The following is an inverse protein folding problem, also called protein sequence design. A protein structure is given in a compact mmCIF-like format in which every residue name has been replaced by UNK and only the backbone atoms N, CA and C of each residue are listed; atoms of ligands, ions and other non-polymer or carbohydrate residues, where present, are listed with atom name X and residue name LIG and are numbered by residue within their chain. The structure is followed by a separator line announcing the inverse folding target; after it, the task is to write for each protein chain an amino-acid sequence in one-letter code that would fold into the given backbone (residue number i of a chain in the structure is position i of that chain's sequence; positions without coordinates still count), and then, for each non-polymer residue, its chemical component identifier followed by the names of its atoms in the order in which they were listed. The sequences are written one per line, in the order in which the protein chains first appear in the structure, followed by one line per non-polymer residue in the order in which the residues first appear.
data_IF_458928966190
#
_entry.id   IF_458928966190
#
_cell.length_a   1.000
_cell.length_b   1.000
_cell.length_c   1.000
_cell.angle_alpha   90.00
_cell.angle_beta   90.00
_cell.angle_gamma   90.00
#
_symmetry.space_group_name_H-M   'P 1'
#
loop_
_entity.id
_entity.type
_entity.pdbx_description
1 polymer ?
#
# COMPACT_ATOMS: atom_id res chain seq x y z
N UNK A 1 -35.65 -64.25 -9.83
CA UNK A 1 -33.85 -64.22 -10.44
C UNK A 1 -34.26 -63.93 -12.41
N UNK A 2 -33.76 -63.08 -12.58
CA UNK A 2 -32.84 -62.31 -12.44
C UNK A 2 -33.02 -60.62 -12.95
N UNK A 3 -32.60 -59.52 -12.06
CA UNK A 3 -32.54 -58.47 -12.63
C UNK A 3 -32.99 -57.39 -13.92
N UNK A 4 -33.80 -56.62 -13.41
CA UNK A 4 -34.03 -55.34 -14.18
C UNK A 4 -32.86 -54.62 -13.98
N UNK A 5 -31.66 -54.06 -14.83
CA UNK A 5 -30.41 -53.00 -14.23
C UNK A 5 -31.48 -52.00 -14.79
N UNK A 6 -31.91 -50.93 -13.78
CA UNK A 6 -31.84 -49.90 -13.15
C UNK A 6 -31.00 -48.89 -13.48
N UNK A 7 -30.57 -48.51 -14.98
CA UNK A 7 -28.84 -47.48 -14.92
C UNK A 7 -29.80 -45.78 -14.08
N UNK A 8 -30.06 -45.32 -13.40
CA UNK A 8 -29.82 -44.01 -12.54
C UNK A 8 -28.92 -43.15 -13.21
N UNK A 9 -29.14 -42.34 -14.16
CA UNK A 9 -28.23 -40.77 -15.05
C UNK A 9 -28.47 -39.86 -13.63
N UNK A 10 -26.84 -40.21 -13.35
CA UNK A 10 -26.90 -38.56 -12.71
C UNK A 10 -26.88 -37.31 -13.22
N UNK A 11 -27.12 -36.31 -13.16
CA UNK A 11 -27.13 -35.08 -14.10
C UNK A 11 -26.46 -34.59 -12.95
N UNK A 12 -24.92 -34.34 -13.28
CA UNK A 12 -24.24 -33.14 -12.26
C UNK A 12 -25.01 -31.86 -13.05
N UNK A 13 -25.77 -30.91 -12.51
CA UNK A 13 -25.68 -29.51 -12.95
C UNK A 13 -25.00 -29.05 -12.27
N UNK A 14 -23.36 -28.54 -13.36
CA UNK A 14 -22.70 -27.32 -12.43
C UNK A 14 -23.29 -26.52 -13.18
N UNK A 15 -23.81 -25.56 -12.52
CA UNK A 15 -24.07 -24.46 -12.81
C UNK A 15 -22.84 -23.15 -12.36
N UNK A 16 -22.85 -23.15 -13.31
CA UNK A 16 -21.04 -22.06 -13.35
C UNK A 16 -21.88 -20.60 -13.48
N UNK A 17 -22.34 -20.26 -12.70
CA UNK A 17 -22.51 -18.89 -12.51
C UNK A 17 -21.10 -17.85 -13.17
N UNK A 18 -21.53 -17.58 -14.04
CA UNK A 18 -20.60 -16.46 -14.70
C UNK A 18 -21.22 -15.32 -13.99
N UNK A 19 -20.30 -14.72 -13.12
CA UNK A 19 -20.47 -13.66 -12.94
C UNK A 19 -20.11 -13.00 -13.62
N UNK A 20 -20.68 -11.69 -14.56
CA UNK A 20 -20.10 -11.05 -15.61
C UNK A 20 -19.41 -10.27 -14.77
N UNK A 21 -17.55 -10.13 -14.97
CA UNK A 21 -17.15 -9.19 -14.40
C UNK A 21 -17.40 -7.88 -15.41
N UNK A 22 -17.95 -7.05 -14.38
CA UNK A 22 -18.12 -5.62 -14.16
C UNK A 22 -16.83 -5.40 -14.07
N UNK A 23 -15.77 -4.97 -14.51
CA UNK A 23 -15.12 -4.02 -14.50
C UNK A 23 -15.73 -2.70 -14.06
N UNK A 24 -15.99 -2.37 -13.21
CA UNK A 24 -16.36 -1.10 -12.64
C UNK A 24 -15.19 0.05 -13.49
N UNK A 25 -14.83 0.13 -14.82
CA UNK A 25 -14.04 0.92 -15.53
C UNK A 25 -14.75 2.47 -14.74
N UNK A 26 -14.13 3.26 -14.08
CA UNK A 26 -14.52 4.38 -13.73
C UNK A 26 -15.35 4.91 -14.92
N UNK A 27 -16.48 5.26 -15.03
CA UNK A 27 -17.54 6.25 -16.13
C UNK A 27 -16.72 7.27 -16.31
N UNK A 28 -16.15 7.59 -17.30
CA UNK A 28 -15.99 8.93 -17.90
C UNK A 28 -17.25 9.93 -17.83
N UNK A 29 -18.26 9.74 -16.98
CA UNK A 29 -19.32 11.11 -16.91
C UNK A 29 -19.25 11.47 -15.35
N UNK A 30 -18.82 10.83 -14.43
CA UNK A 30 -18.79 11.73 -13.33
C UNK A 30 -18.18 12.78 -13.09
N UNK A 31 -18.20 13.56 -13.24
CA UNK A 31 -18.07 15.08 -13.36
C UNK A 31 -17.39 15.20 -11.33
N UNK A 32 -15.81 15.24 -11.82
CA UNK A 32 -15.14 15.50 -10.58
C UNK A 32 -15.22 17.54 -9.91
N UNK A 33 -15.45 17.15 -8.55
CA UNK A 33 -15.39 18.34 -8.02
C UNK A 33 -14.55 18.88 -8.48
N UNK A 34 -14.51 20.48 -8.39
CA UNK A 34 -13.44 21.81 -9.09
C UNK A 34 -12.86 22.00 -7.73
N UNK A 35 -12.67 21.59 -6.86
CA UNK A 35 -12.20 21.29 -5.79
C UNK A 35 -12.56 19.95 -4.60
N UNK A 36 -10.93 19.71 -4.24
CA UNK A 36 -11.09 19.12 -3.00
C UNK A 36 -10.20 18.68 -2.38
N UNK A 37 -10.38 18.63 -0.85
CA UNK A 37 -9.03 18.42 0.25
C UNK A 37 -9.27 17.00 1.37
N UNK A 38 -8.60 16.10 1.21
CA UNK A 38 -8.50 15.20 1.54
C UNK A 38 -8.40 15.61 3.17
N UNK A 39 -9.48 15.29 4.51
CA UNK A 39 -9.14 15.55 5.81
C UNK A 39 -8.50 15.21 6.52
N UNK A 40 -7.93 15.92 7.37
CA UNK A 40 -7.04 15.27 8.81
C UNK A 40 -5.67 14.13 8.16
N UNK A 41 -5.33 14.69 7.13
CA UNK A 41 -4.07 13.88 6.97
C UNK A 41 -2.83 13.97 8.12
N UNK A 42 -2.10 13.01 8.50
CA UNK A 42 -1.23 13.75 9.59
C UNK A 42 -0.19 14.23 8.76
N UNK A 43 0.69 15.19 10.01
CA UNK A 43 2.11 15.44 9.20
C UNK A 43 2.98 14.74 10.10
N UNK A 44 4.21 14.34 9.64
CA UNK A 44 5.13 14.10 9.90
C UNK A 44 6.29 14.83 9.64
N UNK A 45 7.13 15.58 10.03
CA UNK A 45 8.43 16.17 9.86
C UNK A 45 9.78 15.35 9.37
N UNK A 46 10.23 15.23 7.97
CA UNK A 46 11.42 14.45 7.58
C UNK A 46 12.90 14.94 8.85
N UNK A 47 12.95 13.33 9.36
CA UNK A 47 14.13 13.12 10.86
C UNK A 47 15.19 13.61 10.02
N UNK A 48 15.74 13.73 8.68
CA UNK A 48 17.02 14.17 8.13
C UNK A 48 16.61 15.00 6.57
N UNK A 49 17.94 15.74 6.66
CA UNK A 49 17.99 16.35 5.02
C UNK A 49 17.88 15.23 4.33
N UNK A 50 17.59 13.99 4.17
CA UNK A 50 17.82 13.14 3.31
C UNK A 50 16.57 12.09 3.75
N UNK A 51 15.90 12.06 4.30
CA UNK A 51 14.32 11.29 4.85
C UNK A 51 12.82 11.56 4.32
N UNK A 52 12.87 12.31 3.25
CA UNK A 52 11.66 12.80 2.69
C UNK A 52 10.46 11.55 2.30
N UNK A 53 11.28 10.57 1.42
CA UNK A 53 10.95 9.11 1.17
C UNK A 53 9.94 8.98 2.11
N UNK A 54 11.06 8.38 3.57
CA UNK A 54 10.61 7.65 4.71
C UNK A 54 9.70 8.84 5.50
N UNK A 55 9.44 9.69 5.17
CA UNK A 55 8.29 10.83 6.01
C UNK A 55 7.03 11.04 5.32
N UNK A 56 7.14 10.56 3.62
CA UNK A 56 6.19 10.41 3.40
C UNK A 56 5.38 9.33 3.45
N UNK A 57 5.82 8.00 3.22
CA UNK A 57 5.40 7.18 3.78
C UNK A 57 4.93 6.65 4.99
N UNK A 58 5.70 7.41 5.78
CA UNK A 58 5.14 7.71 7.73
C UNK A 58 3.85 8.35 7.30
N UNK A 59 3.55 9.87 6.88
CA UNK A 59 2.39 10.40 6.71
C UNK A 59 1.42 9.49 5.75
N UNK A 60 1.55 8.58 4.68
CA UNK A 60 0.69 7.54 4.38
C UNK A 60 -0.08 6.59 5.42
N UNK A 61 1.16 5.94 5.74
CA UNK A 61 0.76 4.63 7.15
C UNK A 61 -0.19 5.26 8.29
N UNK A 62 0.46 6.36 8.78
CA UNK A 62 -0.70 7.01 9.68
C UNK A 62 -2.00 7.27 9.06
N UNK A 63 -1.94 7.80 8.05
CA UNK A 63 -3.41 8.19 7.46
C UNK A 63 -4.29 6.80 6.80
N UNK A 64 -3.57 5.74 7.37
CA UNK A 64 -4.13 4.40 7.60
C UNK A 64 -4.45 3.70 8.62
N UNK A 65 -3.87 4.81 9.80
CA UNK A 65 -4.36 4.62 11.03
C UNK A 65 -2.73 3.79 12.06
N UNK A 66 -1.93 3.46 11.22
CA UNK A 66 -0.44 3.31 11.78
C UNK A 66 0.64 4.40 11.97
N UNK A 67 0.97 4.80 12.76
CA UNK A 67 2.26 5.74 12.98
C UNK A 67 3.80 4.94 13.21
N UNK A 68 4.11 4.30 11.86
CA UNK A 68 5.33 3.61 11.49
C UNK A 68 6.43 4.72 11.85
N UNK A 69 7.16 3.94 12.95
CA UNK A 69 8.74 5.00 13.03
C UNK A 69 9.63 5.25 11.70
N UNK A 70 9.72 6.64 11.19
CA UNK A 70 10.06 7.05 10.23
C UNK A 70 11.57 6.04 10.14
N UNK A 71 12.15 6.03 11.30
CA UNK A 71 13.72 4.96 11.34
C UNK A 71 13.09 3.95 10.83
N UNK A 72 12.51 3.15 11.12
CA UNK A 72 12.27 1.52 10.59
C UNK A 72 12.21 1.84 8.89
N UNK A 73 11.16 2.42 8.81
CA UNK A 73 10.85 2.72 7.31
C UNK A 73 12.20 3.14 6.36
N UNK A 74 12.96 4.05 6.86
CA UNK A 74 14.47 4.14 6.25
C UNK A 74 15.21 3.00 5.90
N UNK A 75 14.88 2.31 6.92
CA UNK A 75 15.74 1.14 7.13
C UNK A 75 15.32 -0.26 6.02
N UNK A 76 13.75 -0.31 6.05
CA UNK A 76 12.94 -0.87 5.15
C UNK A 76 12.77 -0.19 3.05
N UNK A 77 12.85 1.05 3.31
CA UNK A 77 13.02 1.34 1.94
C UNK A 77 14.57 1.72 1.56
N UNK A 78 15.75 1.12 2.20
CA UNK A 78 17.05 1.41 1.95
C UNK A 78 17.76 2.66 1.57
N UNK A 79 17.23 3.39 2.63
CA UNK A 79 17.08 5.21 2.37
C UNK A 79 18.86 5.19 2.74
N UNK A 80 19.45 6.18 2.30
CA UNK A 80 20.75 6.36 1.97
C UNK A 80 21.00 7.50 1.80
N UNK A 81 22.49 8.00 1.90
CA UNK A 81 23.02 9.49 1.47
C UNK A 81 22.59 10.08 0.31
N UNK A 82 21.70 9.40 -0.34
CA UNK A 82 21.32 9.76 -1.86
C UNK A 82 19.82 10.27 -1.38
N UNK A 83 19.23 9.42 -0.48
CA UNK A 83 17.51 9.54 -0.37
C UNK A 83 17.24 8.31 -0.43
N UNK A 84 15.64 8.06 -0.98
CA UNK A 84 15.26 6.80 -1.35
C UNK A 84 14.65 6.68 -2.77
N UNK A 85 14.97 5.26 -3.19
CA UNK A 85 14.98 4.96 -4.85
C UNK A 85 13.43 4.89 -4.52
N UNK A 86 12.51 5.18 -5.48
CA UNK A 86 11.44 4.74 -5.87
C UNK A 86 10.77 3.43 -5.99
N UNK A 87 11.42 2.62 -6.59
CA UNK A 87 11.29 0.88 -6.37
C UNK A 87 10.90 0.48 -4.75
N UNK A 88 11.98 1.03 -3.83
CA UNK A 88 12.32 0.90 -2.25
C UNK A 88 11.34 1.56 -1.58
N UNK A 89 10.37 2.60 -2.43
CA UNK A 89 8.93 3.58 -2.07
C UNK A 89 8.31 2.51 -1.73
N UNK A 90 7.93 1.95 -3.07
CA UNK A 90 6.69 0.76 -3.07
C UNK A 90 7.06 -0.27 -2.38
N UNK A 91 8.36 -1.06 -2.20
CA UNK A 91 8.77 -2.44 -1.40
C UNK A 91 8.64 -1.83 -0.19
N UNK A 92 8.77 -0.88 0.01
CA UNK A 92 8.59 -0.81 1.50
C UNK A 92 7.15 -0.16 2.28
N UNK A 93 5.85 -0.56 1.40
CA UNK A 93 4.85 -0.62 1.36
C UNK A 93 4.24 -2.17 1.37
N UNK A 94 5.10 -2.73 0.51
CA UNK A 94 4.65 -4.38 1.11
C UNK A 94 5.22 -4.95 2.09
N UNK A 95 6.09 -4.04 2.51
CA UNK A 95 6.86 -4.59 4.30
C UNK A 95 5.96 -5.89 5.32
N UNK A 96 6.18 -7.06 5.42
CA UNK A 96 5.68 -7.78 6.22
C UNK A 96 6.32 -8.71 7.04
N UNK A 97 5.72 -9.13 8.27
CA UNK A 97 6.42 -10.04 9.11
C UNK A 97 7.29 -11.23 8.94
N UNK A 98 6.99 -11.36 6.88
CA UNK A 98 7.58 -12.37 6.65
C UNK A 98 9.04 -12.12 6.06
N UNK A 99 9.40 -10.58 6.38
CA UNK A 99 10.38 -9.95 5.49
C UNK A 99 11.20 -9.35 7.08
N UNK A 100 13.25 -8.94 6.61
CA UNK A 100 13.32 -8.62 7.28
C UNK A 100 14.27 -6.86 6.69
N UNK A 101 14.41 -5.67 7.30
CA UNK A 101 14.50 -4.58 6.51
C UNK A 101 16.30 -5.30 6.01
N UNK A 102 16.54 -4.56 5.16
CA UNK A 102 17.98 -4.40 4.24
C UNK A 102 19.03 -3.36 4.39
N UNK A 103 18.00 -2.23 4.57
CA UNK A 103 18.54 -0.95 5.15
C UNK A 103 19.30 -1.44 6.20
N UNK A 104 20.79 0.38 6.64
CA UNK A 104 20.86 0.03 7.41
C UNK A 104 21.55 1.93 7.47
N UNK A 105 20.55 2.58 7.24
CA UNK A 105 20.53 4.02 7.58
C UNK A 105 20.11 4.33 9.13
N UNK A 106 19.50 3.60 9.85
CA UNK A 106 18.77 3.02 11.01
C UNK A 106 19.14 2.33 11.63
N UNK A 107 20.82 1.54 11.71
CA UNK A 107 20.89 0.36 12.12
C UNK A 107 19.74 -0.97 13.25
N UNK A 108 19.89 0.20 13.94
CA UNK A 108 18.82 0.45 15.80
C UNK A 108 17.67 0.01 15.78
N UNK A 109 17.04 0.54 14.70
CA UNK A 109 15.73 0.43 14.51
C UNK A 109 15.15 -0.25 13.48
N UNK A 110 15.58 -0.62 12.52
CA UNK A 110 15.60 -2.09 11.49
C UNK A 110 14.83 -3.29 11.55
N UNK A 111 13.87 -3.36 11.80
CA UNK A 111 12.76 -4.04 11.32
C UNK A 111 13.34 -5.75 11.32
N UNK A 112 13.29 -6.83 12.03
CA UNK A 112 13.61 -8.07 11.39
C UNK A 112 12.57 -9.58 11.02
N UNK A 113 11.01 -8.63 10.89
CA UNK A 113 9.91 -9.43 10.91
C UNK A 113 8.84 -8.37 11.03
N UNK A 114 8.66 -7.77 9.95
CA UNK A 114 7.35 -6.34 9.38
C UNK A 114 7.86 -5.20 10.83
N UNK A 115 6.89 -4.39 10.13
CA UNK A 115 7.04 -2.98 10.89
C UNK A 115 6.34 -3.85 12.36
N UNK A 116 7.04 -2.99 13.91
CA UNK A 116 6.16 -3.44 15.05
C UNK A 116 4.94 -3.09 15.23
N UNK A 117 4.75 -1.38 14.80
CA UNK A 117 3.07 -1.26 14.41
C UNK A 117 2.36 -1.78 13.48
N UNK A 118 2.84 -2.55 12.54
CA UNK A 118 1.40 -3.34 11.39
C UNK A 118 2.92 -4.45 11.02
N UNK A 119 2.03 -5.14 11.12
CA UNK A 119 2.71 -6.82 10.86
C UNK A 119 2.52 -7.16 9.10
N UNK A 120 1.32 -6.74 8.45
CA UNK A 120 0.89 -6.86 7.43
C UNK A 120 1.42 -6.14 6.55
N UNK A 121 1.94 -6.40 5.44
CA UNK A 121 2.02 -5.71 4.28
C UNK A 121 0.40 -4.75 3.94
N UNK A 122 1.16 -3.29 2.93
CA UNK A 122 -0.01 -2.98 2.05
C UNK A 122 0.03 -3.49 0.85
N UNK A 123 -1.32 -2.86 0.17
CA UNK A 123 -1.58 -3.17 -1.61
C UNK A 123 -0.66 -1.53 -1.87
N UNK A 124 0.28 -2.08 -2.27
CA UNK A 124 1.35 -0.86 -2.94
C UNK A 124 1.63 -0.62 -4.22
N UNK A 125 1.63 0.35 -4.58
CA UNK A 125 1.59 0.42 -6.44
C UNK A 125 2.12 1.89 -6.50
N UNK A 126 2.94 1.98 -7.69
CA UNK A 126 3.04 2.66 -8.29
C UNK A 126 3.30 2.98 -9.93
N UNK A 127 3.57 3.98 -10.47
CA UNK A 127 3.29 4.52 -11.78
C UNK A 127 3.75 5.72 -12.03
N UNK A 128 4.30 5.64 -13.47
CA UNK A 128 4.98 6.93 -14.13
C UNK A 128 4.77 6.80 -15.15
N UNK A 129 4.77 8.25 -16.36
CA UNK A 129 4.44 8.26 -17.72
C UNK A 129 5.50 9.30 -17.99
N UNK A 130 5.02 9.69 -19.57
CA UNK A 130 5.25 10.68 -20.44
C UNK A 130 4.96 11.95 -20.52
N UNK A 131 3.34 11.81 -19.94
CA UNK A 131 2.25 12.56 -19.60
C UNK A 131 2.05 12.78 -18.55
N UNK A 132 1.60 13.92 -18.14
CA UNK A 132 1.11 14.45 -16.89
C UNK A 132 -0.18 13.42 -16.59
N UNK A 133 -0.57 12.75 -15.67
CA UNK A 133 -2.14 12.09 -15.27
C UNK A 133 -2.87 12.55 -14.69
N UNK A 134 -3.13 14.14 -14.77
CA UNK A 134 -4.18 14.97 -13.65
C UNK A 134 -5.26 14.22 -13.04
N UNK A 135 -5.65 14.45 -14.60
CA UNK A 135 -7.03 13.55 -14.59
C UNK A 135 -7.29 12.38 -13.40
N UNK A 136 -6.59 11.43 -13.89
CA UNK A 136 -6.21 9.77 -12.86
C UNK A 136 -6.07 10.48 -10.93
N UNK A 137 -5.01 11.08 -11.33
CA UNK A 137 -4.48 12.21 -9.62
C UNK A 137 -5.73 12.55 -9.08
N UNK A 138 -6.76 13.41 -10.09
CA UNK A 138 -7.97 14.24 -9.55
C UNK A 138 -8.94 13.06 -8.66
N UNK A 139 -8.91 12.03 -9.63
CA UNK A 139 -9.93 10.86 -9.03
C UNK A 139 -9.27 10.25 -7.80
N UNK A 140 -8.10 10.05 -7.63
CA UNK A 140 -7.81 9.21 -6.27
C UNK A 140 -8.55 10.30 -5.13
N UNK A 141 -7.42 11.62 -5.22
CA UNK A 141 -7.78 12.19 -3.93
C UNK A 141 -9.36 12.22 -3.97
N UNK A 142 -10.15 12.50 -4.84
CA UNK A 142 -11.77 12.40 -4.40
C UNK A 142 -11.89 11.05 -4.17
N UNK A 143 -11.19 10.06 -3.75
CA UNK A 143 -11.59 8.82 -3.48
C UNK A 143 -10.58 9.13 -1.52
N UNK A 144 -10.53 9.49 -1.52
CA UNK A 144 -9.79 10.22 -0.09
C UNK A 144 -8.24 9.26 0.31
N UNK A 145 -7.94 9.06 -1.74
CA UNK A 145 -6.49 8.33 -1.67
C UNK A 145 -5.16 9.43 -1.63
N UNK A 146 -4.53 9.83 -0.43
CA UNK A 146 -3.39 10.56 -0.56
C UNK A 146 -2.57 9.53 -1.55
N UNK A 147 -1.49 10.50 -2.52
CA UNK A 147 -0.52 10.17 -3.33
C UNK A 147 0.89 10.54 -2.72
N UNK A 148 1.91 9.74 -3.05
CA UNK A 148 3.30 10.28 -3.08
C UNK A 148 3.69 10.71 -3.80
N UNK A 149 4.24 11.60 -4.62
CA UNK A 149 4.85 12.26 -5.70
C UNK A 149 6.05 12.44 -5.67
N UNK A 150 6.64 11.80 -6.48
CA UNK A 150 8.40 12.22 -6.62
C UNK A 150 8.53 13.63 -7.58
N UNK A 151 9.26 14.58 -6.77
CA UNK A 151 9.13 16.02 -7.63
C UNK A 151 10.52 16.62 -7.46
N UNK A 152 10.55 18.06 -8.56
CA UNK A 152 11.29 18.50 -8.25
C UNK A 152 11.47 19.31 -6.45
N UNK A 153 12.63 19.82 -5.99
CA UNK A 153 12.34 20.68 -4.36
C UNK A 153 11.10 21.99 -4.55
N UNK A 154 11.62 22.48 -5.61
CA UNK A 154 11.41 23.64 -6.38
C UNK A 154 11.44 23.63 -8.24
N UNK A 155 10.58 24.75 -8.84
CA UNK A 155 11.08 24.43 -10.23
C UNK A 155 12.32 25.31 -10.25
N UNK A 156 12.93 25.99 -9.81
CA UNK A 156 14.31 26.40 -9.79
C UNK A 156 15.45 25.76 -9.27
N UNK A 157 14.76 24.36 -8.45
CA UNK A 157 15.83 23.58 -7.74
C UNK A 157 15.34 22.22 -7.91
N UNK A 158 16.38 21.47 -8.83
CA UNK A 158 16.17 19.85 -9.42
C UNK A 158 16.63 18.71 -8.51
N UNK A 159 17.03 19.04 -7.08
CA UNK A 159 16.94 18.21 -6.04
C UNK A 159 15.46 17.14 -5.60
N UNK A 160 15.69 15.94 -5.86
CA UNK A 160 14.68 15.74 -5.52
C UNK A 160 13.95 15.50 -4.50
N UNK A 161 12.62 15.78 -4.30
CA UNK A 161 12.06 15.16 -2.91
C UNK A 161 10.70 14.72 -3.30
N UNK A 162 10.12 14.15 -2.14
CA UNK A 162 9.11 13.26 -2.32
C UNK A 162 7.46 14.78 -1.17
N UNK A 163 6.57 14.19 -1.42
CA UNK A 163 5.76 15.26 -1.05
C UNK A 163 4.38 14.10 -1.11
N UNK A 164 3.23 14.07 -0.46
CA UNK A 164 1.99 13.85 -0.66
C UNK A 164 1.10 15.01 -0.87
N UNK A 165 0.52 14.30 -1.89
CA UNK A 165 -0.59 14.76 -2.36
C UNK A 165 -1.83 15.19 -2.06
N UNK A 166 -2.62 15.51 -1.32
CA UNK A 166 -3.68 15.67 -0.58
C UNK A 166 -5.09 16.62 -1.10
N UNK A 167 -4.82 17.36 -1.96
CA UNK A 167 -5.91 17.95 -2.80
C UNK A 167 -5.59 18.87 -3.86
N UNK A 168 -6.62 19.77 -4.57
CA UNK A 168 -6.84 21.22 -5.53
C UNK A 168 -8.08 21.68 -5.25
N UNK A 169 -7.79 22.64 -5.96
CA UNK A 169 -8.86 24.01 -6.19
C UNK A 169 -8.57 24.68 -7.31
N UNK A 170 -9.38 23.92 -9.21
CA UNK A 170 -9.17 24.26 -10.09
C UNK A 170 -9.36 25.62 -10.22
N UNK A 171 -10.23 26.55 -9.30
CA UNK A 171 -11.02 27.84 -9.72
C UNK A 171 -9.47 28.50 -8.70
N UNK A 172 -8.78 28.29 -8.07
CA UNK A 172 -7.85 28.79 -7.31
C UNK A 172 -6.36 28.66 -8.61
N UNK A 173 -6.80 27.32 -9.12
CA UNK A 173 -5.43 26.76 -10.15
C UNK A 173 -4.11 26.79 -8.96
N UNK A 174 -4.81 25.79 -8.03
CA UNK A 174 -3.40 25.26 -6.82
C UNK A 174 -3.70 23.82 -6.17
N UNK A 175 -2.51 23.19 -6.11
CA UNK A 175 -2.70 21.92 -5.35
C UNK A 175 -2.16 21.66 -3.95
N UNK A 176 -2.53 21.40 -3.02
CA UNK A 176 -2.45 21.52 -1.71
C UNK A 176 -1.00 19.81 -1.18
N UNK A 177 -0.39 20.03 -0.60
CA UNK A 177 0.64 18.89 -0.32
C UNK A 177 0.86 18.69 1.08
N UNK A 178 0.92 17.65 1.83
CA UNK A 178 1.35 17.57 3.27
C UNK A 178 3.33 17.46 2.91
N UNK A 179 3.94 18.47 3.32
CA UNK A 179 5.29 18.66 2.89
C UNK A 179 6.04 18.09 3.77
N UNK A 180 6.86 16.71 4.00
CA UNK A 180 7.71 16.18 5.16
C UNK A 180 8.76 17.43 5.13
N UNK A 181 9.22 18.17 4.55
CA UNK A 181 10.62 19.12 4.65
C UNK A 181 10.46 20.03 5.72
N UNK A 182 8.82 20.85 6.55
CA UNK A 182 8.64 21.32 7.32
C UNK A 182 9.78 22.64 7.86
N UNK A 183 10.72 23.19 6.87
CA UNK A 183 12.01 23.95 7.24
C UNK A 183 11.61 24.79 6.08
N UNK A 184 10.95 24.88 4.76
CA UNK A 184 10.78 25.69 3.87
C UNK A 184 10.52 27.36 4.47
N UNK A 185 11.57 28.37 4.55
CA UNK A 185 11.40 29.85 4.86
C UNK A 185 10.99 30.38 4.03
N UNK A 186 10.73 30.22 2.74
CA UNK A 186 10.52 31.12 1.49
C UNK A 186 9.19 30.44 0.83
N UNK A 187 8.48 29.47 1.90
CA UNK A 187 7.22 28.54 1.72
C UNK A 187 6.65 28.74 3.06
N UNK A 188 5.29 29.24 3.20
CA UNK A 188 4.56 29.19 4.49
C UNK A 188 3.85 27.45 4.50
N UNK A 189 4.56 26.92 5.42
CA UNK A 189 4.26 25.69 5.92
C UNK A 189 2.93 25.69 7.11
N UNK A 190 1.68 25.59 6.60
CA UNK A 190 0.82 25.52 7.86
C UNK A 190 1.15 24.39 9.00
N UNK A 191 0.66 24.74 10.21
CA UNK A 191 1.12 23.90 11.72
C UNK A 191 0.51 22.07 10.97
N UNK A 192 -0.43 21.92 10.22
CA UNK A 192 -0.43 20.60 9.61
C UNK A 192 0.38 20.30 8.24
N UNK A 193 1.08 21.10 8.34
CA UNK A 193 2.75 20.18 7.49
C UNK A 193 1.91 20.61 5.92
N UNK A 194 0.83 21.54 5.94
CA UNK A 194 0.15 21.64 4.49
C UNK A 194 0.87 22.50 3.76
N UNK A 195 1.36 22.81 2.07
CA UNK A 195 2.06 23.79 1.49
C UNK A 195 0.83 23.46 0.32
N UNK A 196 0.84 25.04 -0.25
CA UNK A 196 0.02 25.38 -1.67
C UNK A 196 0.42 25.76 -2.73
N UNK A 197 0.55 24.79 -4.00
CA UNK A 197 1.77 25.48 -5.13
C UNK A 197 0.47 25.54 -5.97
N UNK A 198 0.87 26.56 -7.49
CA UNK A 198 0.01 27.10 -8.44
C UNK A 198 0.03 25.88 -8.99
N UNK A 199 -0.85 25.28 -10.15
CA UNK A 199 -0.87 24.48 -10.92
C UNK A 199 0.54 24.83 -11.67
N UNK A 200 0.93 25.75 -12.61
CA UNK A 200 2.18 25.48 -13.08
C UNK A 200 3.12 25.16 -12.69
N UNK A 201 3.95 25.62 -11.24
CA UNK A 201 4.45 25.12 -10.63
C UNK A 201 4.65 24.09 -10.52
N UNK A 202 3.61 23.06 -9.77
CA UNK A 202 3.32 21.60 -9.95
C UNK A 202 3.75 21.10 -11.23
N UNK A 203 2.95 21.54 -12.20
CA UNK A 203 3.33 20.60 -13.23
C UNK A 203 5.07 20.82 -13.69
N UNK A 204 5.40 21.51 -13.49
CA UNK A 204 7.27 21.50 -13.94
C UNK A 204 7.70 21.13 -12.88
N UNK A 205 7.31 21.54 -11.43
CA UNK A 205 8.25 20.03 -10.45
C UNK A 205 7.83 18.75 -10.63
N UNK A 206 6.50 18.16 -11.00
CA UNK A 206 6.45 16.84 -10.89
C UNK A 206 6.86 16.59 -13.05
N UNK A 207 6.82 17.18 -13.85
CA UNK A 207 7.63 16.69 -14.23
C UNK A 207 9.56 16.63 -14.26
N UNK A 208 9.78 15.54 -13.51
CA UNK A 208 10.77 14.94 -12.67
C UNK A 208 11.11 13.19 -13.20
N UNK A 209 12.41 13.06 -13.45
CA UNK A 209 12.99 12.00 -13.27
C UNK A 209 13.60 11.94 -12.70
N UNK A 210 13.56 11.01 -11.69
CA UNK A 210 14.64 10.73 -10.48
C UNK A 210 15.01 9.50 -10.13
N UNK A 211 16.16 9.14 -9.28
CA UNK A 211 16.39 7.92 -8.91
C UNK A 211 15.09 6.44 -8.91
N UNK A 212 15.50 5.83 -9.44
CA UNK A 212 14.14 5.10 -9.58
C UNK A 212 13.71 4.66 -10.37
N UNK A 213 13.18 5.84 -10.99
CA UNK A 213 11.83 5.91 -12.75
C UNK A 213 13.00 5.86 -13.75
N UNK A 214 12.83 5.87 -14.71
CA UNK A 214 12.49 5.94 -16.19
C UNK A 214 12.24 6.87 -16.86
N UNK A 215 10.89 7.48 -16.03
CA UNK A 215 9.92 8.30 -16.72
C UNK A 215 9.22 9.24 -15.73
N UNK A 216 9.20 10.45 -15.75
CA UNK A 216 8.55 11.52 -15.52
C UNK A 216 6.88 11.07 -14.47
N UNK A 217 6.64 12.17 -14.14
CA UNK A 217 5.31 12.01 -13.42
C UNK A 217 4.90 10.78 -12.63
N UNK A 218 5.86 10.60 -11.49
CA UNK A 218 6.17 9.22 -10.34
C UNK A 218 5.03 9.39 -9.58
N UNK A 219 4.18 8.70 -9.02
CA UNK A 219 3.26 8.43 -8.22
C UNK A 219 3.06 7.27 -7.61
N UNK A 220 3.01 7.40 -6.68
CA UNK A 220 2.43 5.76 -5.77
C UNK A 220 1.82 5.73 -4.72
N UNK A 221 0.94 4.83 -4.31
CA UNK A 221 0.21 5.00 -3.02
C UNK A 221 0.06 3.46 -2.38
N UNK A 222 -0.09 3.45 -0.94
CA UNK A 222 -0.11 2.21 -0.26
C UNK A 222 -1.28 2.10 0.37
N UNK A 223 -2.06 1.44 -0.26
CA UNK A 223 -3.36 0.90 0.57
C UNK A 223 -3.77 -0.13 1.07
N UNK A 224 -4.52 -0.13 2.73
CA UNK A 224 -4.99 -1.41 2.99
C UNK A 224 -6.00 -2.30 2.39
N UNK A 225 -6.45 -3.32 2.34
CA UNK A 225 -7.57 -4.17 1.66
C UNK A 225 -8.54 -3.82 2.44
N UNK A 226 -10.06 -3.74 1.61
CA UNK A 226 -10.90 -3.11 2.16
C UNK A 226 -11.40 -4.68 2.45
N UNK A 227 -12.28 -4.46 4.15
CA UNK A 227 -13.57 -5.29 4.32
C UNK A 227 -14.49 -4.65 5.24
N UNK A 228 -15.58 -5.10 4.53
CA UNK A 228 -16.55 -4.64 4.67
C UNK A 228 -17.82 -6.14 5.82
N UNK A 229 -18.02 -5.87 6.61
CA UNK A 229 -18.51 -6.81 7.62
C UNK A 229 -19.88 -6.48 7.90
N UNK A 230 -21.00 -7.71 7.67
CA UNK A 230 -22.11 -7.01 7.54
C UNK A 230 -22.49 -8.75 8.68
N UNK A 231 -23.67 -8.54 9.90
CA UNK A 231 -24.42 -9.36 10.34
C UNK A 231 -25.81 -9.48 10.38
N UNK A 232 -26.37 -10.92 10.14
CA UNK A 232 -27.91 -11.00 10.21
C UNK A 232 -28.22 -12.07 11.30
N UNK A 233 -29.38 -11.82 11.61
CA UNK A 233 -29.48 -12.65 13.00
C UNK A 233 -29.88 -11.84 14.42
N UNK A 234 -30.07 -13.24 15.44
CA UNK A 234 -30.04 -12.06 16.94
C UNK A 234 -28.79 -12.42 17.73
N UNK A 235 -28.84 -11.52 18.35
CA UNK A 235 -27.30 -11.48 19.39
C UNK A 235 -27.31 -11.79 20.84
N UNK A 236 -28.32 -12.70 20.65
CA UNK A 236 -28.80 -13.73 22.24
C UNK A 236 -28.40 -14.51 22.21
N UNK A 237 -27.57 -15.62 23.44
CA UNK A 237 -27.45 -16.49 23.24
C UNK A 237 -28.05 -17.85 23.15
N UNK A 238 -27.94 -18.62 22.29
CA UNK A 238 -28.25 -19.89 21.98
C UNK A 238 -28.43 -19.49 20.55
N UNK A 239 -28.71 -18.41 19.91
CA UNK A 239 -28.80 -18.03 18.44
C UNK A 239 -27.40 -18.32 17.55
N UNK A 240 -28.04 -18.19 16.38
CA UNK A 240 -26.87 -18.42 15.31
C UNK A 240 -26.91 -16.98 14.62
N UNK A 241 -25.99 -16.49 14.23
CA UNK A 241 -25.34 -15.65 13.47
C UNK A 241 -25.06 -15.62 12.24
N UNK A 242 -25.42 -14.92 11.40
CA UNK A 242 -24.97 -15.13 10.19
C UNK A 242 -23.79 -13.73 9.69
N UNK A 243 -22.85 -14.29 9.77
CA UNK A 243 -21.76 -13.25 9.24
C UNK A 243 -20.90 -13.14 7.87
N UNK A 244 -21.30 -12.27 7.36
CA UNK A 244 -21.06 -11.84 5.47
C UNK A 244 -19.81 -10.92 5.75
N UNK A 245 -18.15 -11.22 5.02
CA UNK A 245 -17.68 -10.54 4.75
C UNK A 245 -17.30 -9.96 3.15
N UNK A 246 -17.38 -9.42 2.82
CA UNK A 246 -17.04 -8.96 1.74
C UNK A 246 -15.39 -7.88 1.24
N UNK A 247 -14.97 -8.33 0.86
CA UNK A 247 -13.05 -8.30 0.99
C UNK A 247 -12.85 -7.93 -0.76
N UNK A 248 -12.17 -6.43 -0.46
CA UNK A 248 -11.73 -6.19 -1.59
C UNK A 248 -10.02 -5.88 -1.70
N UNK A 249 -9.72 -6.47 -2.30
CA UNK A 249 -8.20 -6.16 -2.44
C UNK A 249 -7.95 -5.17 -3.61
N UNK A 250 -7.49 -3.86 -3.23
CA UNK A 250 -7.70 -2.33 -4.28
C UNK A 250 -6.54 -2.15 -5.30
N UNK A 251 -6.70 -2.39 -6.27
CA UNK A 251 -6.13 -1.50 -7.49
C UNK A 251 -6.56 -0.39 -8.27
N UNK A 252 -6.23 1.11 -7.73
CA UNK A 252 -6.80 2.31 -7.96
C UNK A 252 -6.18 2.77 -9.44
N UNK A 253 -7.05 2.98 -10.32
CA UNK A 253 -6.31 3.05 -11.47
C UNK A 253 -5.69 4.62 -10.85
N UNK A 254 -4.14 4.69 -12.20
CA UNK A 254 -3.63 4.20 -13.42
C UNK A 254 -2.92 2.78 -13.00
N UNK A 255 -2.93 2.39 -11.90
CA UNK A 255 -1.76 1.17 -11.31
C UNK A 255 -1.70 -0.20 -12.18
N UNK A 256 -1.50 -0.82 -12.68
CA UNK A 256 -1.35 -1.98 -13.65
C UNK A 256 -1.65 -3.05 -12.95
N UNK A 257 -3.11 -3.67 -12.35
CA UNK A 257 -3.80 -4.43 -11.68
C UNK A 257 -3.19 -5.91 -12.37
N UNK A 258 -3.20 -6.08 -13.18
CA UNK A 258 -2.42 -7.35 -13.38
C UNK A 258 -0.96 -7.60 -13.14
N UNK A 259 -0.22 -7.35 -13.21
CA UNK A 259 0.61 -7.10 -12.37
C UNK A 259 1.24 -7.29 -10.76
N UNK A 260 0.12 -7.38 -10.11
CA UNK A 260 -0.08 -7.40 -8.41
C UNK A 260 -1.03 -8.62 -8.40
N UNK A 261 -0.87 -9.40 -8.34
CA UNK A 261 -1.56 -10.75 -7.93
C UNK A 261 -1.34 -11.58 -6.61
N UNK A 262 -2.34 -11.59 -5.74
CA UNK A 262 -2.00 -12.10 -4.60
C UNK A 262 -1.82 -13.83 -4.63
N UNK A 263 -1.21 -14.64 -3.90
CA UNK A 263 -1.21 -15.74 -3.94
C UNK A 263 -1.50 -16.23 -2.40
N UNK A 264 -1.70 -17.63 -2.34
CA UNK A 264 -2.08 -18.18 -1.09
C UNK A 264 -3.24 -17.11 0.07
N UNK A 265 -3.94 -16.56 -0.78
CA UNK A 265 -5.26 -15.64 -0.40
C UNK A 265 -6.25 -16.63 0.54
N UNK A 266 -6.36 -15.57 2.05
CA UNK A 266 -7.00 -16.32 2.81
C UNK A 266 -8.22 -15.28 3.52
N UNK A 267 -9.18 -15.66 3.71
CA UNK A 267 -10.11 -14.75 4.87
C UNK A 267 -10.16 -15.80 5.93
N UNK A 268 -10.13 -15.33 7.31
CA UNK A 268 -10.50 -15.98 8.47
C UNK A 268 -11.16 -14.87 9.70
N UNK A 269 -12.48 -15.88 10.26
CA UNK A 269 -13.04 -15.13 10.87
C UNK A 269 -12.37 -15.77 12.10
N UNK A 270 -11.97 -14.24 12.84
CA UNK A 270 -11.56 -14.37 15.01
C UNK A 270 -12.83 -13.85 15.66
N UNK A 271 -12.94 -14.91 16.20
CA UNK A 271 -14.06 -14.97 17.42
C UNK A 271 -13.81 -14.54 19.18
N UNK A 272 -14.50 -13.43 19.67
CA UNK A 272 -14.57 -13.72 21.01
C UNK A 272 -15.25 -15.14 21.70
N UNK A 273 -14.40 -15.30 22.74
CA UNK A 273 -14.92 -16.39 23.90
C UNK A 273 -16.22 -16.28 23.72
N UNK A 274 -16.70 -17.41 23.54
CA UNK A 274 -18.23 -18.00 23.60
C UNK A 274 -18.68 -18.02 22.53
N UNK A 275 -17.99 -17.69 21.48
CA UNK A 275 -18.62 -17.79 20.06
C UNK A 275 -17.78 -18.93 19.05
N UNK A 276 -18.31 -19.41 17.94
CA UNK A 276 -17.83 -20.55 17.15
C UNK A 276 -18.16 -20.61 16.01
N UNK A 277 -17.65 -20.84 14.81
CA UNK A 277 -18.19 -21.50 13.41
C UNK A 277 -18.89 -22.45 13.79
N UNK A 278 -19.97 -22.37 12.98
CA UNK A 278 -20.96 -23.90 13.01
C UNK A 278 -20.86 -24.41 11.70
N UNK A 279 -19.75 -25.43 11.75
CA UNK A 279 -19.90 -26.44 10.51
C UNK A 279 -18.75 -25.63 9.54
N UNK A 280 -17.70 -25.99 9.17
CA UNK A 280 -16.43 -25.70 8.06
C UNK A 280 -15.63 -25.22 8.76
N UNK A 281 -14.87 -24.53 8.36
CA UNK A 281 -13.55 -23.70 9.27
C UNK A 281 -13.87 -22.10 9.25
N UNK A 282 -13.19 -21.38 10.26
CA UNK A 282 -13.22 -20.34 10.31
C UNK A 282 -12.18 -19.28 9.59
N UNK A 283 -11.15 -20.12 8.93
CA UNK A 283 -10.23 -19.94 8.13
C UNK A 283 -10.64 -20.10 6.10
N UNK A 284 -11.30 -19.88 5.26
CA UNK A 284 -11.90 -19.99 3.74
C UNK A 284 -10.45 -19.65 2.84
N UNK A 285 -9.61 -20.60 2.41
CA UNK A 285 -8.82 -20.23 1.36
C UNK A 285 -9.28 -20.10 -0.06
N UNK A 286 -8.96 -18.63 -0.28
CA UNK A 286 -9.66 -17.88 -2.09
C UNK A 286 -8.54 -18.28 -2.81
N UNK A 287 -7.25 -18.65 -2.49
CA UNK A 287 -6.16 -18.96 -3.30
C UNK A 287 -5.35 -17.61 -4.16
N UNK A 288 -5.92 -17.46 -5.46
CA UNK A 288 -4.97 -16.59 -6.22
C UNK A 288 -6.02 -15.34 -6.08
N UNK A 289 -5.73 -14.07 -5.67
CA UNK A 289 -6.56 -13.06 -5.23
C UNK A 289 -6.12 -12.02 -6.22
N UNK A 290 -6.75 -11.61 -7.42
CA UNK A 290 -6.54 -10.30 -8.65
C UNK A 290 -6.53 -8.91 -7.91
N UNK A 291 -5.24 -7.95 -8.00
CA UNK A 291 -5.77 -6.96 -7.29
C UNK A 291 -6.53 -6.57 -8.21
N UNK A 292 -7.93 -5.07 -7.82
CA UNK A 292 -8.90 -5.06 -8.13
C UNK A 292 -10.14 -5.69 -8.05
N UNK A 293 -10.29 -7.00 -7.12
CA UNK A 293 -10.91 -7.92 -7.58
C UNK A 293 -11.89 -7.88 -5.74
N UNK A 294 -12.88 -8.25 -6.21
CA UNK A 294 -13.35 -8.34 -4.16
C UNK A 294 -14.37 -9.85 -4.50
N UNK A 295 -14.44 -10.30 -3.26
CA UNK A 295 -14.82 -11.61 -3.30
C UNK A 295 -15.54 -11.56 -1.73
N UNK A 296 -17.07 -12.22 -2.15
CA UNK A 296 -17.54 -12.27 -0.74
C UNK A 296 -17.58 -13.56 0.09
N UNK A 297 -17.79 -13.55 1.48
CA UNK A 297 -17.73 -15.22 2.21
C UNK A 297 -18.46 -15.07 3.31
N UNK A 298 -19.28 -15.97 3.95
CA UNK A 298 -20.14 -16.11 4.90
C UNK A 298 -20.15 -17.17 5.65
N UNK A 299 -20.15 -17.06 7.39
CA UNK A 299 -19.83 -17.60 8.12
C UNK A 299 -20.95 -17.72 9.08
N UNK A 300 -21.80 -19.11 9.47
CA UNK A 300 -22.40 -19.16 10.53
C UNK A 300 -22.19 -19.54 12.75
N UNK A 301 -22.39 -18.24 12.80
CA UNK A 301 -21.86 -18.50 14.21
C UNK A 301 -22.72 -18.65 14.92
N UNK A 302 -21.92 -19.51 16.19
CA UNK A 302 -23.30 -20.40 17.08
C UNK A 302 -22.84 -19.03 18.25
N UNK A 303 -23.81 -18.47 19.12
CA UNK A 303 -23.61 -17.66 19.95
C UNK A 303 -23.75 -18.61 21.71
N UNK A 304 -22.86 -18.59 22.46
CA UNK A 304 -23.35 -19.82 24.19
C UNK A 304 -23.05 -18.41 24.93
N UNK A 305 -23.12 -16.93 24.62
CA UNK A 305 -23.26 -16.30 25.39
C UNK A 305 -23.99 -14.94 24.79
N UNK A 306 -24.59 -13.98 25.86
CA UNK A 306 -25.05 -12.33 24.43
C UNK A 306 -23.55 -11.97 23.98
N UNK A 307 -24.04 -11.56 22.73
CA UNK A 307 -22.79 -11.08 21.85
C UNK A 307 -22.54 -9.23 22.36
N UNK A 308 -23.81 -8.94 22.99
CA UNK A 308 -23.76 -6.93 23.24
C UNK A 308 -21.89 -7.07 23.58
N UNK A 309 -21.49 -6.08 22.93
CA UNK A 309 -20.01 -5.32 23.07
C UNK A 309 -18.86 -6.06 23.15
N UNK A 310 -19.33 -7.63 22.90
CA UNK A 310 -18.50 -8.85 21.97
C UNK A 310 -17.86 -7.99 20.49
N UNK A 311 -16.54 -8.13 19.69
CA UNK A 311 -16.30 -8.06 18.40
C UNK A 311 -15.90 -9.19 18.28
N UNK A 312 -16.18 -9.32 16.67
CA UNK A 312 -15.93 -9.65 15.54
C UNK A 312 -15.12 -9.34 14.61
N UNK A 313 -14.04 -10.06 14.76
CA UNK A 313 -12.82 -9.36 13.90
C UNK A 313 -12.64 -10.38 12.18
N UNK A 314 -12.45 -10.18 11.11
CA UNK A 314 -12.27 -10.32 9.65
C UNK A 314 -10.57 -9.71 9.30
N UNK A 315 -9.90 -11.13 9.01
CA UNK A 315 -8.47 -10.57 8.59
C UNK A 315 -8.66 -11.67 7.17
N UNK A 316 -8.13 -10.74 6.24
CA UNK A 316 -8.36 -11.05 4.63
C UNK A 316 -6.85 -10.72 4.79
N UNK A 317 -5.98 -12.03 4.13
CA UNK A 317 -4.52 -11.63 3.61
C UNK A 317 -4.24 -12.56 2.30
N UNK A 318 -2.95 -11.94 1.44
CA UNK A 318 -2.38 -12.71 0.30
C UNK A 318 -0.97 -12.70 0.42
N UNK A 319 -0.63 -13.40 -0.09
CA UNK A 319 1.14 -13.04 -0.24
C UNK A 319 1.70 -12.56 -2.29
N UNK A 320 2.49 -11.86 -1.79
CA UNK A 320 2.88 -10.95 -2.51
C UNK A 320 4.77 -11.07 -3.11
N UNK A 321 4.92 -11.53 -3.99
CA UNK A 321 6.55 -11.57 -4.41
C UNK A 321 6.95 -10.63 -5.21
N UNK A 322 8.39 -10.22 -5.22
CA UNK A 322 8.99 -9.62 -5.86
C UNK A 322 10.37 -9.46 -6.01
N UNK A 323 11.16 -8.71 -6.60
CA UNK A 323 12.48 -7.99 -6.52
C UNK A 323 12.63 -6.65 -6.76
N UNK A 324 14.14 -6.37 -5.66
CA UNK A 324 14.13 -4.96 -6.00
C UNK A 324 15.71 -5.13 -6.33
N UNK A 325 16.46 -4.27 -7.07
CA UNK A 325 17.75 -3.98 -7.75
C UNK A 325 18.66 -3.81 -6.50
N UNK A 326 20.03 -3.89 -6.98
CA UNK A 326 20.64 -3.27 -6.32
C UNK A 326 21.04 -2.15 -6.47
N UNK A 327 21.56 -0.86 -5.14
CA UNK A 327 21.71 0.63 -5.48
C UNK A 327 22.83 1.20 -4.97
N UNK A 328 23.22 1.87 -5.19
CA UNK A 328 24.07 2.70 -4.48
C UNK A 328 23.40 3.61 -3.15
N UNK A 329 24.89 3.45 -2.51
CA UNK A 329 24.34 4.58 -0.72
C UNK A 329 24.89 5.50 -1.39
N UNK A 330 25.70 6.19 -1.91
CA UNK A 330 26.89 7.83 -1.99
C UNK A 330 26.21 8.30 -4.09
N UNK A 331 26.09 9.55 -3.43
CA UNK A 331 25.96 10.48 -4.88
C UNK A 331 27.31 10.17 -6.00
N UNK A 332 26.82 10.25 -6.84
CA UNK A 332 28.24 10.10 -7.85
C UNK A 332 29.43 11.07 -7.55
N UNK A 333 29.62 11.91 -6.79
CA UNK A 333 30.95 12.09 -6.10
C UNK A 333 31.95 11.41 -5.12
N UNK A 334 31.09 10.20 -5.46
CA UNK A 334 32.54 9.02 -4.89
C UNK A 334 33.66 8.21 -6.18
N UNK A 335 32.75 8.73 -7.30
CA UNK A 335 33.98 8.26 -8.49
C UNK A 335 35.29 8.62 -9.32
N UNK A 336 35.36 9.88 -7.88
CA UNK A 336 36.81 10.56 -7.88
C UNK A 336 37.88 10.25 -7.17
N UNK A 337 37.84 8.96 -7.03
CA UNK A 337 39.71 8.24 -6.46
C UNK A 337 39.47 6.99 -6.90
N UNK A 338 40.49 6.02 -7.59
CA UNK A 338 40.93 4.76 -7.91
C UNK A 338 40.70 4.90 -9.68
N UNK A 339 41.50 5.68 -10.08
CA UNK A 339 42.01 5.46 -11.85
C UNK A 339 43.24 5.08 -11.65
N UNK A 340 44.05 4.33 -10.59
CA UNK A 340 45.47 4.33 -10.55
C UNK A 340 45.77 3.21 -9.63
N UNK A 341 45.19 2.08 -9.04
CA UNK A 341 45.42 0.74 -8.96
C UNK A 341 44.19 -0.23 -9.08
N UNK A 342 44.49 -0.84 -10.34
CA UNK A 342 44.03 -2.03 -11.39
C UNK A 342 45.23 -2.81 -10.89
N UNK A 343 45.67 -3.97 -10.54
CA UNK A 343 46.63 -4.63 -10.23
C UNK A 343 46.33 -6.00 -9.00
N UNK A 344 45.80 -7.43 -8.89
CA UNK A 344 45.39 -7.92 -8.14
C UNK A 344 45.02 -7.31 -7.02
N UNK A 345 43.64 -7.47 -6.96
CA UNK A 345 42.68 -8.23 -5.50
C UNK A 345 41.35 -8.52 -5.80
N UNK A 346 40.72 -9.90 -7.06
CA UNK A 346 40.04 -10.51 -6.48
C UNK A 346 39.80 -11.79 -5.68
N UNK A 347 38.47 -11.61 -5.10
CA UNK A 347 37.84 -12.39 -3.78
C UNK A 347 37.87 -11.13 -2.46
N UNK A 348 36.60 -11.09 -1.84
CA UNK A 348 36.55 -10.69 -0.04
C UNK A 348 36.25 -9.20 -0.11
N UNK A 349 36.03 -8.64 -0.86
CA UNK A 349 35.89 -6.80 -0.55
C UNK A 349 33.97 -6.49 -0.86
N UNK A 350 33.48 -7.16 0.73
CA UNK A 350 32.18 -6.51 0.75
C UNK A 350 32.16 -5.42 0.64
N UNK A 351 30.88 -4.69 -0.58
CA UNK A 351 31.50 -3.58 -1.21
C UNK A 351 30.04 -2.57 -0.23
N UNK A 352 31.27 -1.79 1.00
CA UNK A 352 30.32 -0.91 1.61
C UNK A 352 29.28 0.35 1.03
N UNK A 353 29.38 0.39 -0.25
CA UNK A 353 29.13 1.58 -0.78
C UNK A 353 27.22 0.91 -1.55
N UNK A 354 27.02 -0.28 -1.45
CA UNK A 354 25.90 -0.47 -2.34
C UNK A 354 24.96 -1.27 -1.37
N UNK A 355 23.51 -1.11 -1.18
CA UNK A 355 22.66 -1.75 -1.05
C UNK A 355 22.18 -3.03 -2.09
N UNK A 356 22.72 -4.37 -1.84
CA UNK A 356 22.47 -5.26 -2.62
C UNK A 356 21.08 -5.53 -3.38
N UNK A 357 20.95 -6.50 -4.33
CA UNK A 357 19.32 -6.87 -4.67
C UNK A 357 19.10 -7.85 -4.15
N UNK A 358 17.61 -7.65 -4.19
CA UNK A 358 17.42 -9.12 -3.30
C UNK A 358 15.55 -9.56 -3.74
N UNK A 359 15.27 -10.92 -3.74
CA UNK A 359 13.85 -10.85 -3.75
C UNK A 359 13.37 -10.88 -2.33
N UNK A 360 11.77 -10.83 -2.59
CA UNK A 360 11.17 -10.63 -1.22
C UNK A 360 9.40 -11.33 -1.36
N UNK A 361 9.42 -12.00 -0.46
CA UNK A 361 7.95 -12.17 -0.27
C UNK A 361 7.55 -11.78 1.08
N UNK A 362 5.86 -11.31 0.89
CA UNK A 362 5.09 -10.61 2.13
C UNK A 362 3.81 -10.76 1.90
N UNK A 363 3.56 -11.07 2.97
CA UNK A 363 1.94 -11.19 3.37
C UNK A 363 1.47 -9.64 3.69
N UNK A 364 0.31 -8.90 2.36
CA UNK A 364 -0.20 -8.33 2.42
C UNK A 364 -1.63 -8.54 3.27
N UNK A 365 -2.33 -7.60 3.62
CA UNK A 365 -4.12 -7.64 3.98
C UNK A 365 -4.46 -6.18 5.06
N UNK A 366 -5.50 -7.08 5.58
CA UNK A 366 -5.93 -6.24 7.01
C UNK A 366 -6.71 -7.08 8.04
N UNK A 367 -6.54 -6.56 8.90
CA UNK A 367 -7.92 -6.88 9.94
C UNK A 367 -8.87 -5.81 10.45
N UNK A 368 -9.82 -6.30 10.03
CA UNK A 368 -10.94 -5.38 10.48
C UNK A 368 -11.96 -6.14 11.63
N UNK A 369 -12.90 -5.15 12.11
CA UNK A 369 -13.27 -5.62 13.52
C UNK A 369 -14.71 -4.59 13.45
N UNK A 370 -15.84 -5.68 13.41
CA UNK A 370 -17.04 -4.79 14.10
C UNK A 370 -17.93 -5.32 15.53
N UNK A 371 -18.35 -4.25 15.96
CA UNK A 371 -18.74 -4.42 17.39
C UNK A 371 -20.45 -5.03 16.92
N UNK A 372 -20.88 -6.01 18.03
CA UNK A 372 -21.93 -6.93 17.98
C UNK A 372 -22.85 -5.94 18.91
#
# INVERSE_FOLDING_TARGET
MRSKNTVIIFLLFWMVFRVDNLADSADETTTLPESYLISDVPYHEQITGLSCGPAALEILYDFWGEDIDQKAIADVARSSSIGTYTWDMTRAGYFSHLSAAQGRFFPRNAPKAGYPERPLGYASFDYSSDAPWWSILKGLIVQDIPVVLLMKFSPDDDTAHYRVIVGYDEDLGVVYFVDPWGRDFDRVTNLDGTITWSMADFEDAWNYTGYGTSRPYWGAVMVPWTVAIHTTGETTAGSVLGVTAEITYPCPQPFDCAAHSASNASVEIILPTGMYVLGGSPKIDIGCFQAGDTVTVTWDVMLNADGFGASITVKATGVIAGAVPEIDKKGKNSRKVDKDKDKDKDKDRKNHNFYSAYAYTDEIGVETSIGL
#
